data_IF_900971725310
#
_entry.id   IF_900971725310
#
_cell.length_a   1.000
_cell.length_b   1.000
_cell.length_c   1.000
_cell.angle_alpha   90.00
_cell.angle_beta   90.00
_cell.angle_gamma   90.00
#
_symmetry.space_group_name_H-M   'P 1'
#
loop_
_entity.id
_entity.type
_entity.pdbx_description
1 polymer ?
#
# COMPACT_ATOMS: atom_id res chain seq x y z
N UNK A 1 -43.10 0.73 4.06
CA UNK A 1 -43.00 -0.58 3.35
C UNK A 1 -42.58 -2.24 4.26
N UNK A 2 -43.29 -2.80 4.51
CA UNK A 2 -43.14 -3.74 5.49
C UNK A 2 -42.02 -4.89 5.24
N UNK A 3 -40.90 -4.40 6.15
CA UNK A 3 -40.00 -5.32 5.59
C UNK A 3 -40.05 -6.90 6.01
N UNK A 4 -40.04 -7.62 4.88
CA UNK A 4 -40.44 -9.23 5.09
C UNK A 4 -39.02 -10.04 4.66
N UNK A 5 -39.11 -11.47 5.45
CA UNK A 5 -37.86 -12.44 5.47
C UNK A 5 -37.59 -11.99 3.45
N UNK A 6 -38.34 -12.29 2.89
CA UNK A 6 -38.00 -12.47 1.27
C UNK A 6 -37.48 -10.96 0.70
N UNK A 7 -37.64 -10.32 1.40
CA UNK A 7 -37.29 -8.67 0.79
C UNK A 7 -35.72 -8.64 1.33
N UNK A 8 -35.57 -8.82 2.86
CA UNK A 8 -34.38 -9.35 3.33
C UNK A 8 -33.78 -9.93 2.37
N UNK A 9 -33.66 -11.01 2.11
CA UNK A 9 -32.91 -12.19 1.10
C UNK A 9 -32.94 -11.37 -0.13
N UNK A 10 -33.63 -10.49 -0.85
CA UNK A 10 -33.21 -9.63 -2.10
C UNK A 10 -32.23 -8.34 -1.98
N UNK A 11 -32.43 -8.11 -0.46
CA UNK A 11 -31.44 -6.70 -0.35
C UNK A 11 -30.32 -6.96 0.30
N UNK A 12 -30.18 -8.21 0.62
CA UNK A 12 -28.73 -8.81 0.92
C UNK A 12 -28.40 -9.72 -0.42
N UNK A 13 -29.12 -10.10 -1.33
CA UNK A 13 -28.49 -10.55 -2.64
C UNK A 13 -27.89 -9.32 -3.71
N UNK A 14 -28.51 -8.47 -3.54
CA UNK A 14 -28.10 -7.06 -4.46
C UNK A 14 -27.47 -6.03 -3.39
N UNK A 15 -26.95 -6.21 -2.11
CA UNK A 15 -26.31 -5.12 -1.69
C UNK A 15 -24.82 -4.97 -2.12
N UNK A 16 -23.95 -4.00 -2.14
CA UNK A 16 -22.91 -3.61 -3.08
C UNK A 16 -21.76 -2.83 -2.18
N UNK A 17 -22.81 -2.49 -0.82
CA UNK A 17 -22.19 -1.50 0.86
C UNK A 17 -23.37 -1.69 1.77
N UNK A 18 -22.87 -1.31 2.91
CA UNK A 18 -23.63 -1.49 3.67
C UNK A 18 -24.59 -0.38 3.76
N UNK A 19 -24.75 0.50 3.35
CA UNK A 19 -26.42 1.49 3.40
C UNK A 19 -27.06 0.28 2.72
N UNK A 20 -26.67 -0.17 1.59
CA UNK A 20 -27.53 -1.13 0.89
C UNK A 20 -28.90 -1.98 1.45
N UNK A 21 -28.00 -2.68 2.83
CA UNK A 21 -28.70 -3.28 3.94
C UNK A 21 -29.79 -2.47 4.79
N UNK A 22 -28.94 -1.37 5.79
CA UNK A 22 -29.16 -0.54 6.58
C UNK A 22 -30.44 0.14 6.49
N UNK A 23 -30.01 0.47 5.57
CA UNK A 23 -30.17 2.13 4.53
C UNK A 23 -29.80 3.90 5.89
N UNK A 24 -30.13 4.66 5.19
CA UNK A 24 -29.61 5.89 5.52
C UNK A 24 -30.06 5.70 7.29
N UNK A 25 -28.73 5.87 7.98
CA UNK A 25 -28.84 6.17 9.87
C UNK A 25 -28.88 7.39 10.11
N UNK A 26 -29.93 7.40 10.55
CA UNK A 26 -30.18 9.38 11.40
C UNK A 26 -29.27 9.42 12.62
N UNK A 27 -29.07 10.55 13.36
CA UNK A 27 -28.92 11.06 14.71
C UNK A 27 -27.68 10.12 14.84
N UNK A 28 -27.57 9.57 16.18
CA UNK A 28 -26.26 8.63 16.37
C UNK A 28 -26.14 7.64 15.63
N UNK A 29 -25.74 7.38 14.83
CA UNK A 29 -25.17 6.28 13.32
C UNK A 29 -24.97 4.98 14.27
N UNK A 30 -24.37 4.94 15.38
CA UNK A 30 -23.67 3.76 15.49
C UNK A 30 -25.08 2.94 16.51
N UNK A 31 -25.36 3.97 17.40
CA UNK A 31 -26.84 3.25 18.14
C UNK A 31 -27.84 3.00 17.19
N UNK A 32 -28.58 3.61 15.85
CA UNK A 32 -29.33 3.00 14.91
C UNK A 32 -28.68 2.34 14.00
N UNK A 33 -27.43 1.83 13.88
CA UNK A 33 -27.23 0.81 13.17
C UNK A 33 -27.09 -0.59 14.26
N UNK A 34 -26.83 -0.98 15.45
CA UNK A 34 -27.04 -1.35 16.58
C UNK A 34 -29.02 -2.03 16.13
N UNK A 35 -29.94 -1.08 16.15
CA UNK A 35 -31.00 -0.70 16.34
C UNK A 35 -31.31 -2.06 15.12
N UNK A 36 -31.10 -1.25 13.91
CA UNK A 36 -31.65 -1.82 12.50
C UNK A 36 -31.09 -3.25 12.55
N UNK A 37 -30.16 -3.42 12.78
CA UNK A 37 -29.10 -4.57 13.06
C UNK A 37 -29.80 -5.72 13.76
N UNK A 38 -30.70 -5.55 15.13
CA UNK A 38 -31.47 -6.08 15.61
C UNK A 38 -32.99 -6.83 14.95
N UNK A 39 -32.87 -5.50 14.01
CA UNK A 39 -34.85 -6.07 13.50
C UNK A 39 -34.26 -6.54 12.24
N UNK A 40 -33.40 -6.34 12.29
CA UNK A 40 -32.83 -7.47 10.58
C UNK A 40 -32.77 -8.82 11.01
N UNK A 41 -32.10 -8.93 12.25
CA UNK A 41 -32.07 -10.37 12.31
C UNK A 41 -33.09 -11.09 13.26
N UNK A 42 -33.52 -10.46 13.97
CA UNK A 42 -34.76 -10.87 14.06
C UNK A 42 -35.81 -12.07 13.20
N UNK A 43 -35.78 -10.81 11.93
CA UNK A 43 -36.44 -11.17 10.85
C UNK A 43 -35.58 -12.44 9.98
N UNK A 44 -34.41 -12.53 10.43
CA UNK A 44 -33.48 -13.64 9.90
C UNK A 44 -33.78 -15.10 10.98
N UNK A 45 -34.13 -14.83 11.52
CA UNK A 45 -33.86 -16.16 12.75
C UNK A 45 -34.47 -17.02 12.17
N UNK A 46 -34.43 -18.40 12.29
CA UNK A 46 -34.53 -19.80 11.71
C UNK A 46 -36.32 -19.96 12.40
N UNK A 47 -36.25 -19.48 13.64
CA UNK A 47 -38.10 -19.70 14.75
C UNK A 47 -38.78 -19.30 14.05
N UNK A 48 -38.51 -17.87 12.96
CA UNK A 48 -38.97 -17.09 12.37
C UNK A 48 -39.21 -17.62 10.82
N UNK A 49 -38.65 -18.49 10.64
CA UNK A 49 -39.31 -18.55 9.13
C UNK A 49 -38.88 -20.30 9.16
N UNK A 50 -39.58 -21.03 9.38
CA UNK A 50 -40.53 -22.17 9.38
C UNK A 50 -40.07 -23.03 7.95
N UNK A 51 -39.21 -24.06 7.77
CA UNK A 51 -39.40 -24.41 6.87
C UNK A 51 -38.25 -23.72 5.77
N UNK A 52 -37.48 -22.58 6.66
CA UNK A 52 -36.49 -22.16 5.20
C UNK A 52 -35.23 -21.72 6.20
N UNK A 53 -34.86 -23.13 6.86
CA UNK A 53 -33.42 -22.90 7.79
C UNK A 53 -32.14 -22.71 7.61
N UNK A 54 -31.97 -23.40 6.04
CA UNK A 54 -30.96 -23.29 5.22
C UNK A 54 -30.85 -21.70 5.03
N UNK A 55 -31.82 -21.10 4.18
CA UNK A 55 -31.61 -19.55 3.38
C UNK A 55 -31.61 -18.40 4.78
N UNK A 56 -32.12 -19.06 6.13
CA UNK A 56 -32.16 -18.28 7.26
C UNK A 56 -31.06 -17.97 8.29
N UNK A 57 -30.20 -19.12 7.78
CA UNK A 57 -28.43 -19.19 8.67
C UNK A 57 -27.49 -18.38 7.56
N UNK A 58 -27.88 -18.69 6.35
CA UNK A 58 -26.89 -17.24 5.10
C UNK A 58 -27.24 -16.32 5.19
N UNK A 59 -28.53 -15.71 5.56
CA UNK A 59 -28.75 -14.51 5.81
C UNK A 59 -28.24 -14.00 6.86
N UNK A 60 -28.14 -14.62 8.07
CA UNK A 60 -27.72 -14.15 9.37
C UNK A 60 -26.13 -14.25 9.55
N UNK A 61 -25.28 -14.94 8.61
CA UNK A 61 -24.19 -14.80 8.02
C UNK A 61 -24.00 -13.68 7.15
N UNK A 62 -24.47 -13.49 6.36
CA UNK A 62 -24.18 -12.20 5.68
C UNK A 62 -24.67 -10.75 6.31
N UNK A 63 -25.88 -10.80 7.33
CA UNK A 63 -26.45 -9.46 7.75
C UNK A 63 -25.20 -9.17 9.01
N UNK A 64 -24.22 -10.41 9.18
CA UNK A 64 -23.25 -10.36 10.23
C UNK A 64 -22.15 -9.32 9.41
N UNK A 65 -21.65 -9.86 8.74
CA UNK A 65 -20.86 -9.93 7.41
C UNK A 65 -20.89 -7.95 7.26
N UNK A 66 -22.10 -7.96 6.41
CA UNK A 66 -22.38 -6.49 6.52
C UNK A 66 -22.46 -5.64 7.75
N UNK A 67 -22.83 -5.93 9.09
CA UNK A 67 -23.11 -5.06 10.08
C UNK A 67 -21.38 -5.02 10.38
N UNK A 68 -20.28 -5.98 10.34
CA UNK A 68 -18.75 -5.15 10.87
C UNK A 68 -18.39 -4.50 9.87
N UNK A 69 -18.59 -4.43 8.95
CA UNK A 69 -18.65 -3.81 7.41
C UNK A 69 -19.07 -2.03 8.29
N UNK A 70 -20.29 -2.32 8.46
CA UNK A 70 -20.86 -0.93 8.90
C UNK A 70 -20.53 -0.11 9.60
N UNK A 71 -19.76 -0.82 10.75
CA UNK A 71 -19.07 -0.66 12.52
C UNK A 71 -18.23 -0.13 11.95
N UNK A 72 -17.18 -0.60 10.71
CA UNK A 72 -15.96 0.17 10.30
C UNK A 72 -16.23 1.39 9.80
N UNK A 73 -17.44 1.28 9.09
CA UNK A 73 -17.81 2.52 8.28
C UNK A 73 -17.66 3.89 8.71
N UNK A 74 -18.70 3.70 10.00
CA UNK A 74 -19.44 4.47 10.84
C UNK A 74 -17.74 5.14 11.69
N UNK A 75 -17.34 4.16 12.18
CA UNK A 75 -15.54 4.72 12.81
C UNK A 75 -15.01 5.43 11.89
N UNK A 76 -15.15 5.22 10.91
CA UNK A 76 -13.89 5.84 10.03
C UNK A 76 -14.73 7.13 9.54
N UNK A 77 -16.12 7.54 9.83
CA UNK A 77 -16.76 8.47 9.02
C UNK A 77 -17.77 8.26 7.74
N UNK A 78 -16.94 7.32 7.11
CA UNK A 78 -17.53 6.54 5.62
C UNK A 78 -18.95 6.20 5.62
N UNK A 79 -19.66 6.01 6.28
CA UNK A 79 -20.88 4.94 5.85
C UNK A 79 -21.97 6.52 5.46
N UNK A 80 -22.77 5.32 4.21
CA UNK A 80 -23.17 6.59 3.50
C UNK A 80 -22.75 7.19 2.48
N UNK A 81 -21.38 6.73 1.64
CA UNK A 81 -20.31 7.36 1.42
C UNK A 81 -19.92 6.78 0.27
N UNK A 82 -20.16 7.83 -1.10
CA UNK A 82 -19.72 7.20 -2.06
C UNK A 82 -18.24 6.83 -1.93
N UNK A 83 -17.84 5.68 -2.32
CA UNK A 83 -16.16 5.49 -2.12
C UNK A 83 -15.40 6.06 -3.61
N UNK A 84 -13.98 6.60 -3.22
CA UNK A 84 -13.18 7.47 -4.10
C UNK A 84 -12.77 5.88 -4.62
N UNK A 85 -12.46 4.93 -4.65
CA UNK A 85 -12.17 3.75 -5.62
C UNK A 85 -12.89 2.63 -4.92
N UNK A 86 -13.18 1.80 -6.07
CA UNK A 86 -13.85 0.48 -5.79
C UNK A 86 -13.19 -0.50 -7.15
N UNK A 87 -12.77 -1.52 -6.70
CA UNK A 87 -12.02 -2.16 -7.90
C UNK A 87 -12.60 -3.22 -7.29
N UNK A 88 -13.58 -4.45 -8.47
CA UNK A 88 -13.67 -6.09 -8.10
C UNK A 88 -13.01 -7.08 -8.77
N UNK A 89 -12.16 -7.62 -8.59
CA UNK A 89 -11.98 -8.55 -9.06
C UNK A 89 -12.65 -9.97 -9.23
N UNK A 90 -11.77 -10.81 -9.75
CA UNK A 90 -12.79 -12.79 -9.76
C UNK A 90 -11.83 -12.59 -8.02
N UNK A 91 -11.29 -12.56 -7.35
CA UNK A 91 -10.65 -12.97 -6.55
C UNK A 91 -11.18 -11.68 -4.86
N UNK A 92 -11.24 -10.55 -5.24
CA UNK A 92 -11.73 -9.53 -3.76
C UNK A 92 -12.45 -8.62 -4.51
N UNK A 93 -12.91 -8.15 -3.43
CA UNK A 93 -13.40 -6.35 -3.71
C UNK A 93 -12.89 -5.51 -2.73
N UNK A 94 -11.95 -4.51 -3.35
CA UNK A 94 -11.25 -3.60 -2.45
C UNK A 94 -11.80 -2.67 -2.43
N UNK A 95 -12.12 -1.57 -1.56
CA UNK A 95 -13.27 -0.47 -1.41
C UNK A 95 -12.20 0.64 -0.57
N UNK A 96 -11.95 1.79 -1.26
CA UNK A 96 -11.46 2.94 -0.47
C UNK A 96 -12.24 4.15 -0.48
N UNK A 97 -12.22 4.79 0.77
CA UNK A 97 -13.11 6.34 1.20
C UNK A 97 -11.64 7.51 1.06
N UNK A 98 -10.78 7.16 1.86
CA UNK A 98 -9.75 8.40 2.07
C UNK A 98 -9.31 8.93 0.84
N UNK A 99 -9.02 10.15 1.04
CA UNK A 99 -8.23 10.94 -0.20
C UNK A 99 -7.33 10.10 -0.40
N UNK A 100 -6.76 10.24 -2.04
CA UNK A 100 -5.53 9.56 -2.37
C UNK A 100 -4.41 9.91 -2.08
N UNK A 101 -2.82 9.39 -1.42
CA UNK A 101 -2.16 9.87 -1.22
C UNK A 101 -1.23 10.36 -2.68
N UNK A 102 -0.44 11.57 -2.98
CA UNK A 102 -0.24 11.65 -4.35
C UNK A 102 1.18 11.09 -4.43
N UNK A 103 1.77 10.63 -5.52
CA UNK A 103 3.03 10.36 -5.87
C UNK A 103 3.12 11.23 -7.17
N UNK A 104 4.82 10.60 -7.75
CA UNK A 104 5.21 11.15 -8.62
C UNK A 104 4.44 10.97 -9.99
N UNK A 105 4.62 9.08 -10.02
CA UNK A 105 3.84 8.42 -11.22
C UNK A 105 2.41 8.14 -11.05
N UNK A 106 2.19 7.70 -9.56
CA UNK A 106 0.91 7.09 -8.82
C UNK A 106 0.50 7.86 -8.24
N UNK A 107 -0.84 7.32 -8.13
CA UNK A 107 -1.54 7.77 -6.80
C UNK A 107 -1.88 6.76 -6.03
N UNK A 108 -2.03 6.85 -4.19
CA UNK A 108 -2.14 5.64 -3.69
C UNK A 108 -3.26 5.94 -2.92
N UNK A 109 -4.31 5.24 -3.08
CA UNK A 109 -5.33 4.61 -2.58
C UNK A 109 -5.76 4.03 -0.68
N UNK A 110 -5.57 4.41 -0.19
CA UNK A 110 -5.91 3.40 1.30
C UNK A 110 -7.34 2.69 0.64
N UNK A 111 -7.20 1.29 1.21
CA UNK A 111 -8.75 0.58 0.70
C UNK A 111 -8.71 -0.63 1.65
N UNK A 112 -10.30 -1.25 1.97
CA UNK A 112 -10.21 -2.50 2.69
C UNK A 112 -10.67 -3.30 1.43
N UNK A 113 -10.32 -4.77 1.96
CA UNK A 113 -11.08 -6.30 1.54
C UNK A 113 -10.89 -7.28 2.63
N UNK A 114 -11.72 -7.43 3.49
CA UNK A 114 -11.27 -7.81 4.82
C UNK A 114 -10.21 -7.61 5.70
N UNK A 115 -9.36 -6.83 4.93
CA UNK A 115 -8.07 -6.37 5.62
C UNK A 115 -7.69 -5.12 5.02
N UNK A 116 -6.56 -5.21 5.38
CA UNK A 116 -6.21 -2.88 4.92
C UNK A 116 -5.62 -3.20 4.38
N UNK A 117 -5.37 -2.72 3.23
CA UNK A 117 -4.82 -2.50 1.33
C UNK A 117 -4.40 -1.29 0.85
N UNK A 118 -3.59 -1.29 0.60
CA UNK A 118 -3.12 -0.02 -0.63
C UNK A 118 -3.21 -0.14 -1.93
N UNK A 119 -4.19 0.46 -3.21
CA UNK A 119 -4.10 -0.07 -4.10
C UNK A 119 -3.26 1.68 -5.01
N UNK A 120 -1.79 1.30 -5.24
CA UNK A 120 -1.02 2.10 -6.25
C UNK A 120 -1.33 2.63 -7.48
N UNK A 121 -2.36 3.10 -8.21
CA UNK A 121 -2.60 3.53 -9.49
C UNK A 121 -1.83 4.56 -10.25
N UNK A 122 -1.53 4.27 -11.43
CA UNK A 122 -1.02 5.49 -12.64
C UNK A 122 -1.85 6.02 -12.20
N UNK A 123 -1.11 7.28 -12.56
CA UNK A 123 -1.67 8.60 -13.48
C UNK A 123 -1.99 8.81 -14.57
N UNK A 124 -1.07 7.84 -15.24
CA UNK A 124 -1.39 7.94 -16.86
C UNK A 124 -0.98 6.59 -17.33
N UNK A 125 -1.77 6.22 -18.16
CA UNK A 125 -1.85 5.30 -19.08
C UNK A 125 -0.12 4.94 -19.41
N UNK A 126 0.69 5.82 -19.80
CA UNK A 126 1.77 6.11 -19.82
C UNK A 126 2.56 5.34 -19.16
N UNK A 127 2.82 5.25 -17.79
CA UNK A 127 3.43 4.67 -16.58
C UNK A 127 2.61 3.52 -16.44
N UNK A 128 1.94 2.91 -17.18
CA UNK A 128 1.26 1.33 -17.14
C UNK A 128 3.24 0.49 -17.25
N UNK A 129 3.64 0.25 -17.65
CA UNK A 129 5.24 -0.08 -18.01
C UNK A 129 5.78 -0.08 -17.12
N UNK A 130 5.99 0.74 -15.99
CA UNK A 130 6.02 1.03 -14.55
C UNK A 130 5.78 0.33 -13.46
N UNK A 131 4.47 0.20 -13.46
CA UNK A 131 3.63 -0.46 -12.69
C UNK A 131 3.61 -2.17 -13.08
N UNK A 132 3.59 -2.54 -14.51
CA UNK A 132 3.95 -3.80 -14.39
C UNK A 132 5.47 -3.93 -14.52
N UNK A 133 5.97 -3.20 -14.52
CA UNK A 133 7.40 -3.54 -13.78
C UNK A 133 7.69 -4.14 -12.32
N UNK A 134 6.99 -3.06 -11.26
CA UNK A 134 6.90 -3.75 -10.09
C UNK A 134 5.88 -4.53 -10.00
N UNK A 135 5.20 -5.15 -10.14
CA UNK A 135 4.37 -6.01 -10.09
C UNK A 135 5.54 -7.09 -10.87
N UNK A 136 5.93 -7.22 -11.84
CA UNK A 136 7.16 -8.12 -11.98
C UNK A 136 8.14 -8.53 -10.62
N UNK A 137 8.43 -7.17 -10.74
CA UNK A 137 9.56 -7.48 -9.63
C UNK A 137 9.09 -8.16 -8.29
N UNK A 138 8.27 -7.66 -7.47
CA UNK A 138 7.53 -8.18 -6.41
C UNK A 138 6.92 -9.49 -6.50
N UNK A 139 6.22 -9.91 -7.86
CA UNK A 139 6.46 -11.06 -7.68
C UNK A 139 7.66 -12.20 -7.66
N UNK A 140 8.94 -11.71 -8.19
CA UNK A 140 10.24 -12.37 -8.23
C UNK A 140 10.45 -12.53 -6.60
N UNK A 141 10.63 -11.43 -6.25
CA UNK A 141 10.95 -10.92 -4.68
C UNK A 141 10.13 -12.17 -3.49
N UNK A 142 9.16 -12.02 -3.73
CA UNK A 142 7.91 -13.05 -3.58
C UNK A 142 7.99 -14.18 -2.97
N UNK A 143 8.44 -14.78 -4.72
CA UNK A 143 8.51 -16.24 -4.92
C UNK A 143 10.26 -16.62 -4.53
N UNK A 144 11.34 -16.05 -4.56
CA UNK A 144 13.04 -15.95 -4.29
C UNK A 144 12.97 -16.15 -2.64
N UNK A 145 12.12 -14.86 -2.18
CA UNK A 145 12.30 -14.89 -0.40
C UNK A 145 11.29 -15.50 -0.08
N UNK A 146 10.88 -16.48 -0.09
CA UNK A 146 9.45 -17.29 0.41
C UNK A 146 10.00 -18.01 1.93
N UNK A 147 9.39 -17.81 2.42
CA UNK A 147 9.80 -18.37 3.89
C UNK A 147 10.87 -17.43 4.72
N UNK A 148 11.60 -16.93 3.90
CA UNK A 148 12.64 -15.95 4.42
C UNK A 148 12.33 -15.14 5.29
N UNK A 149 13.15 -14.65 6.57
CA UNK A 149 13.00 -13.65 7.15
C UNK A 149 12.83 -12.47 6.88
N UNK A 150 14.02 -12.29 5.77
CA UNK A 150 14.04 -10.86 4.81
C UNK A 150 13.58 -10.46 3.84
N UNK A 151 12.06 -11.75 3.84
CA UNK A 151 11.18 -10.66 2.89
C UNK A 151 10.30 -9.65 3.67
N UNK A 152 10.43 -9.92 4.54
CA UNK A 152 9.69 -8.51 5.55
C UNK A 152 10.28 -7.40 4.84
N UNK A 153 11.11 -7.22 3.76
CA UNK A 153 11.57 -5.76 4.00
C UNK A 153 11.34 -5.42 2.48
N UNK A 154 9.93 -5.97 2.05
CA UNK A 154 9.32 -5.71 0.68
C UNK A 154 8.09 -5.64 0.75
N UNK A 155 7.34 -5.34 0.22
CA UNK A 155 5.97 -4.41 -0.24
C UNK A 155 5.35 -6.64 -0.50
N UNK A 156 3.95 -6.38 0.27
CA UNK A 156 3.26 -7.58 -0.59
C UNK A 156 2.29 -7.40 -1.34
N UNK A 157 2.45 -8.02 -3.39
CA UNK A 157 1.64 -7.27 -3.84
C UNK A 157 0.56 -8.66 -3.44
N UNK A 158 -0.52 -8.20 -3.81
CA UNK A 158 -1.84 -8.93 -3.77
C UNK A 158 -2.22 -9.56 -5.05
N UNK A 159 -2.45 -8.53 -5.81
CA UNK A 159 -2.76 -8.92 -7.39
C UNK A 159 -2.18 -7.46 -8.04
N UNK A 160 -2.09 -7.23 -9.15
CA UNK A 160 -2.19 -6.45 -10.44
C UNK A 160 -3.16 -6.34 -11.18
N UNK A 161 -3.91 -5.58 -11.01
CA UNK A 161 -5.32 -5.14 -11.86
C UNK A 161 -5.13 -3.65 -12.97
N UNK A 162 -6.04 -4.16 -14.18
CA UNK A 162 -6.12 -2.69 -14.85
C UNK A 162 -7.25 -1.53 -14.81
N UNK A 163 -7.61 -0.72 -14.09
CA UNK A 163 -8.52 -0.46 -14.35
C UNK A 163 -8.45 0.48 -15.63
N UNK A 164 -10.28 1.13 -15.40
CA UNK A 164 -10.75 1.59 -17.04
C UNK A 164 -11.57 2.69 -16.59
N UNK A 165 -11.11 4.03 -16.99
CA UNK A 165 -12.13 5.17 -16.70
C UNK A 165 -13.09 5.37 -18.01
N UNK A 166 -13.71 6.37 -17.12
CA UNK A 166 -15.13 6.28 -18.23
C UNK A 166 -14.68 6.65 -19.30
N UNK A 167 -13.22 7.62 -19.84
CA UNK A 167 -12.71 8.09 -21.05
C UNK A 167 -12.43 6.93 -21.74
N UNK A 168 -12.46 5.31 -20.80
CA UNK A 168 -11.95 4.24 -21.88
C UNK A 168 -10.33 3.80 -21.64
N UNK A 169 -9.54 4.95 -21.34
CA UNK A 169 -8.01 4.81 -21.03
C UNK A 169 -8.02 3.88 -20.15
N UNK A 170 -6.89 2.95 -19.95
CA UNK A 170 -6.37 1.51 -19.23
C UNK A 170 -5.62 2.30 -18.38
N UNK A 171 -5.22 2.25 -17.18
CA UNK A 171 -4.62 2.48 -16.19
C UNK A 171 -4.17 1.48 -14.75
N UNK A 172 -3.22 0.87 -15.38
CA UNK A 172 -2.44 -0.29 -14.31
C UNK A 172 -2.82 0.37 -12.99
N UNK A 173 -3.22 -0.60 -11.94
CA UNK A 173 -2.95 -0.48 -10.60
C UNK A 173 -2.21 -1.75 -9.75
N UNK A 174 -1.65 -1.71 -8.36
CA UNK A 174 -1.54 -2.67 -7.83
C UNK A 174 -1.61 -2.40 -7.23
N UNK A 175 -2.45 -3.63 -6.24
CA UNK A 175 -3.26 -4.05 -4.94
C UNK A 175 -2.04 -4.68 -4.14
N UNK A 176 -1.44 -3.48 -3.12
CA UNK A 176 -0.73 -3.74 -2.38
C UNK A 176 -1.18 -4.23 -0.65
N UNK A 177 -0.72 -4.92 0.24
CA UNK A 177 -0.87 -5.04 1.42
C UNK A 177 -0.71 -3.97 2.53
N UNK A 178 -1.29 -3.47 3.03
CA UNK A 178 -0.94 -2.04 3.54
C UNK A 178 -0.47 -1.91 4.66
N UNK A 179 0.69 -1.85 4.70
CA UNK A 179 2.04 -1.05 5.80
C UNK A 179 1.86 -0.58 7.10
N UNK A 180 1.74 -0.24 8.38
CA UNK A 180 1.43 0.16 9.19
C UNK A 180 2.46 0.68 10.11
N UNK A 181 2.69 1.69 10.44
CA UNK A 181 3.75 2.11 11.81
C UNK A 181 4.46 2.19 11.30
N UNK A 182 4.69 2.29 10.24
CA UNK A 182 5.96 3.09 9.43
C UNK A 182 5.94 4.11 9.06
N UNK A 183 7.23 5.35 9.19
CA UNK A 183 7.45 6.50 8.94
C UNK A 183 8.78 6.48 7.79
N UNK A 184 8.37 7.24 6.45
CA UNK A 184 9.40 7.43 5.56
C UNK A 184 10.85 7.78 6.08
N UNK A 185 12.12 7.77 5.31
CA UNK A 185 13.27 8.16 5.58
C UNK A 185 13.13 9.91 5.09
N UNK A 186 12.51 10.31 4.35
CA UNK A 186 12.17 11.77 3.84
C UNK A 186 11.49 12.21 5.50
N UNK A 187 10.27 11.90 5.89
CA UNK A 187 10.09 12.29 7.14
C UNK A 187 11.06 12.27 8.32
N UNK A 188 12.15 11.14 8.22
CA UNK A 188 13.16 11.13 9.05
C UNK A 188 14.11 12.61 9.19
N UNK A 189 13.97 12.67 7.70
CA UNK A 189 15.27 14.02 7.35
C UNK A 189 14.46 14.97 7.55
N UNK A 190 13.50 15.42 7.31
CA UNK A 190 13.08 16.51 7.62
C UNK A 190 12.08 16.85 9.00
N UNK A 191 12.26 15.61 9.66
CA UNK A 191 12.18 15.94 11.41
C UNK A 191 13.47 16.34 11.90
N UNK A 192 14.88 15.87 11.36
CA UNK A 192 15.87 15.61 11.82
C UNK A 192 17.36 16.72 10.73
N UNK A 193 16.80 18.00 10.33
CA UNK A 193 17.32 18.20 9.60
C UNK A 193 19.28 18.52 9.52
N UNK A 194 19.48 18.47 10.67
CA UNK A 194 20.78 18.13 11.27
C UNK A 194 21.62 16.54 11.07
N UNK A 195 20.85 15.63 10.66
CA UNK A 195 21.18 14.46 10.65
C UNK A 195 20.69 14.21 12.57
N UNK A 196 20.59 12.30 12.50
CA UNK A 196 20.23 11.69 13.06
C UNK A 196 21.66 11.06 13.81
N UNK A 197 21.78 10.49 15.35
CA UNK A 197 21.98 9.87 15.47
C UNK A 197 22.78 8.83 14.83
N UNK A 198 24.55 8.91 15.01
CA UNK A 198 24.74 7.87 13.92
C UNK A 198 24.64 6.29 14.22
N UNK A 199 24.15 5.92 15.44
CA UNK A 199 23.67 4.62 15.72
C UNK A 199 22.70 4.33 15.01
N UNK A 200 21.99 5.08 15.17
CA UNK A 200 20.10 5.02 15.04
C UNK A 200 20.46 5.09 12.73
N UNK A 201 21.29 5.66 12.49
CA UNK A 201 21.56 5.91 11.09
C UNK A 201 22.35 4.69 10.38
N UNK A 202 23.26 3.60 11.30
CA UNK A 202 23.85 2.53 10.88
C UNK A 202 22.77 1.27 10.80
N UNK A 203 21.78 1.47 11.79
CA UNK A 203 21.15 0.67 11.85
C UNK A 203 20.13 0.39 10.30
N UNK A 204 19.81 1.80 10.16
CA UNK A 204 18.85 2.17 9.21
C UNK A 204 19.57 1.23 8.09
N UNK A 205 20.44 2.12 7.72
CA UNK A 205 21.31 1.89 6.79
C UNK A 205 21.48 0.22 6.57
N UNK A 206 22.08 -0.78 7.91
CA UNK A 206 21.57 -2.08 7.25
C UNK A 206 20.51 -2.53 7.18
N UNK A 207 19.40 -2.46 7.77
CA UNK A 207 18.51 -2.56 7.27
C UNK A 207 18.11 -2.44 5.18
N UNK A 208 18.42 -1.36 4.74
CA UNK A 208 18.50 -1.06 3.49
C UNK A 208 19.33 -1.80 2.48
N UNK A 209 20.79 -2.48 3.32
CA UNK A 209 21.62 -2.79 2.80
C UNK A 209 21.04 -4.38 2.70
N UNK A 210 20.76 -4.90 3.61
CA UNK A 210 20.27 -6.08 3.63
C UNK A 210 19.08 -6.25 3.04
N UNK A 211 18.08 -5.84 2.42
CA UNK A 211 17.08 -5.33 1.36
C UNK A 211 17.62 -5.39 -0.20
N UNK A 212 18.87 -4.51 -0.38
CA UNK A 212 19.30 -4.51 -2.15
C UNK A 212 20.05 -5.69 -1.94
N UNK A 213 20.79 -6.69 -1.11
CA UNK A 213 21.98 -7.13 -1.15
C UNK A 213 20.52 -8.65 -1.61
N UNK A 214 19.24 -9.09 -0.75
CA UNK A 214 18.24 -9.98 -1.26
C UNK A 214 17.74 -9.57 -2.65
N UNK A 215 17.87 -8.41 -2.94
CA UNK A 215 16.91 -7.77 -4.49
C UNK A 215 17.91 -8.10 -5.46
N UNK A 216 19.43 -8.02 -5.30
CA UNK A 216 20.33 -8.19 -6.58
C UNK A 216 20.71 -9.45 -6.21
N UNK A 217 20.70 -9.98 -5.72
CA UNK A 217 20.40 -11.70 -5.40
C UNK A 217 19.60 -12.08 -6.16
N UNK A 218 18.39 -11.59 -5.90
CA UNK A 218 17.57 -11.68 -6.93
C UNK A 218 16.83 -11.46 -8.14
N UNK A 219 18.36 -10.77 -8.65
CA UNK A 219 18.54 -10.10 -10.08
C UNK A 219 17.87 -8.95 -10.22
N UNK A 220 17.24 -8.24 -9.33
CA UNK A 220 17.17 -6.60 -9.77
C UNK A 220 17.70 -5.95 -8.99
N UNK A 221 17.55 -4.56 -9.46
CA UNK A 221 18.08 -3.13 -9.34
C UNK A 221 16.86 -2.06 -9.23
N UNK A 222 17.12 -1.56 -8.41
CA UNK A 222 15.73 -0.97 -7.24
C UNK A 222 15.66 0.22 -8.21
N UNK A 223 16.94 0.92 -8.29
CA UNK A 223 16.81 2.16 -9.52
C UNK A 223 16.44 3.29 -8.82
N UNK A 224 16.04 3.37 -7.83
CA UNK A 224 15.57 4.58 -7.22
C UNK A 224 14.94 4.39 -5.54
N UNK A 225 16.65 4.58 -5.12
CA UNK A 225 16.74 4.08 -3.80
C UNK A 225 16.49 5.74 -3.38
N UNK A 226 15.62 6.01 -2.82
CA UNK A 226 15.34 7.82 -2.26
C UNK A 226 14.77 7.88 -1.47
N UNK A 227 14.87 8.93 -0.22
CA UNK A 227 14.51 9.26 0.56
C UNK A 227 12.59 8.99 1.03
N UNK A 228 12.29 8.93 0.34
CA UNK A 228 10.24 8.77 0.50
C UNK A 228 10.29 7.21 0.01
N UNK A 229 10.91 6.52 -0.38
CA UNK A 229 11.30 5.16 -0.89
C UNK A 229 11.67 3.80 -0.04
N UNK A 230 12.18 4.67 0.81
CA UNK A 230 12.93 3.57 2.36
C UNK A 230 11.55 4.26 3.70
N UNK A 231 10.79 3.06 4.07
CA UNK A 231 10.46 2.99 5.16
C UNK A 231 10.62 2.46 6.52
N UNK A 232 11.15 2.85 7.51
CA UNK A 232 11.04 2.31 8.86
C UNK A 232 10.48 2.53 9.76
N UNK A 233 10.18 1.19 10.55
CA UNK A 233 9.74 1.18 11.47
C UNK A 233 10.19 1.07 12.84
N UNK A 234 10.21 1.81 14.03
CA UNK A 234 10.67 2.55 15.27
C UNK A 234 10.44 0.81 16.18
N UNK A 235 9.52 0.15 15.89
CA UNK A 235 9.28 -0.82 17.54
C UNK A 235 10.17 -1.99 17.26
N UNK A 236 10.51 -2.39 15.93
CA UNK A 236 10.88 -4.21 15.65
C UNK A 236 12.46 -3.66 14.90
N UNK A 237 12.85 -1.90 14.78
CA UNK A 237 13.64 -1.42 13.59
C UNK A 237 13.40 -2.09 12.41
N UNK A 238 12.42 -2.59 11.94
CA UNK A 238 12.36 -3.06 10.44
C UNK A 238 12.67 -1.80 9.43
N UNK A 239 13.15 -2.36 8.14
CA UNK A 239 12.88 -1.31 7.12
C UNK A 239 12.25 -2.26 5.63
N UNK A 240 11.46 -1.31 5.26
CA UNK A 240 11.01 -1.82 3.60
C UNK A 240 11.36 -0.75 3.03
N UNK A 241 11.83 -1.56 1.52
CA UNK A 241 11.96 -0.98 0.39
C UNK A 241 10.61 -0.77 -0.72
N UNK A 242 10.14 0.39 -0.85
CA UNK A 242 8.91 0.60 -1.73
C UNK A 242 8.79 1.18 -2.95
N UNK A 243 7.99 1.15 -3.76
CA UNK A 243 8.07 2.09 -5.51
C UNK A 243 9.21 1.28 -6.23
N UNK A 244 9.19 0.03 -6.52
CA UNK A 244 9.56 -1.29 -7.46
C UNK A 244 9.62 -0.25 -8.58
N UNK A 245 8.70 0.57 -8.92
CA UNK A 245 8.30 1.23 -10.43
C UNK A 245 9.46 1.40 -11.23
N UNK A 246 10.48 1.79 -10.64
CA UNK A 246 12.03 1.89 -11.64
C UNK A 246 12.62 0.89 -11.74
N UNK A 247 12.54 -0.29 -11.14
CA UNK A 247 13.77 -1.63 -11.08
C UNK A 247 13.64 -1.77 -12.22
N UNK A 248 14.56 -2.51 -12.51
CA UNK A 248 15.19 -3.05 -13.88
C UNK A 248 16.15 -4.36 -13.61
N UNK A 249 16.33 -4.81 -14.80
CA UNK A 249 17.42 -6.43 -14.51
C UNK A 249 18.64 -5.81 -14.27
N UNK A 250 19.75 -6.09 -14.13
CA UNK A 250 21.06 -6.13 -13.85
C UNK A 250 22.14 -5.61 -15.56
N UNK A 251 22.11 -4.49 -16.14
CA UNK A 251 22.45 -4.48 -17.71
C UNK A 251 21.70 -3.62 -18.15
N UNK A 252 20.13 -3.40 -17.46
CA UNK A 252 19.20 -2.55 -18.25
C UNK A 252 19.66 -1.30 -17.91
N UNK A 253 19.03 -0.18 -18.60
CA UNK A 253 19.19 1.23 -18.29
C UNK A 253 17.74 1.54 -17.50
N UNK A 254 18.03 2.63 -16.53
CA UNK A 254 17.11 3.06 -15.60
C UNK A 254 15.58 3.67 -16.30
N UNK A 255 14.27 3.23 -16.45
CA UNK A 255 13.66 3.67 -17.37
C UNK A 255 13.32 5.21 -17.24
N UNK A 256 13.54 5.54 -16.03
CA UNK A 256 12.38 6.78 -15.26
C UNK A 256 12.88 7.35 -13.78
N UNK A 257 13.11 8.71 -13.64
CA UNK A 257 13.81 9.08 -12.90
C UNK A 257 12.73 10.06 -12.08
N UNK A 258 12.55 10.13 -10.69
CA UNK A 258 11.68 10.96 -9.80
C UNK A 258 12.63 12.18 -10.01
N UNK A 259 11.97 13.05 -10.63
CA UNK A 259 12.30 14.86 -10.88
C UNK A 259 12.85 15.72 -8.97
N UNK A 260 11.82 15.26 -8.51
CA UNK A 260 12.17 15.72 -6.97
C UNK A 260 13.73 15.60 -6.70
N UNK A 261 14.22 14.60 -6.74
CA UNK A 261 15.15 13.57 -6.59
C UNK A 261 16.14 13.20 -7.21
N UNK A 262 16.29 14.07 -8.86
CA UNK A 262 16.77 13.86 -9.45
C UNK A 262 18.36 14.08 -9.03
N UNK A 263 18.93 14.49 -8.02
CA UNK A 263 20.49 14.74 -7.51
C UNK A 263 20.89 13.73 -6.61
N UNK A 264 19.81 12.60 -6.48
CA UNK A 264 20.53 11.40 -5.54
C UNK A 264 20.48 10.11 -6.73
N UNK A 265 20.67 10.96 -7.84
CA UNK A 265 20.87 9.39 -8.80
C UNK A 265 22.02 9.87 -9.03
N UNK A 266 23.26 8.43 -9.16
CA UNK A 266 24.96 8.87 -10.10
C UNK A 266 24.38 8.83 -11.39
N UNK A 267 26.09 9.40 -11.74
CA UNK A 267 25.94 9.86 -13.25
C UNK A 267 25.87 8.83 -14.27
N UNK A 268 25.80 7.87 -14.29
CA UNK A 268 25.49 6.68 -14.96
C UNK A 268 23.88 6.61 -15.62
N UNK A 269 23.40 6.72 -14.46
CA UNK A 269 21.59 6.85 -14.88
C UNK A 269 21.45 8.24 -15.41
N UNK A 270 21.81 9.53 -15.55
CA UNK A 270 21.77 10.46 -16.23
C UNK A 270 22.32 10.50 -17.91
N UNK A 271 23.55 9.35 -17.92
CA UNK A 271 24.09 9.15 -18.95
C UNK A 271 23.04 7.70 -19.51
N UNK A 272 22.34 7.33 -19.28
CA UNK A 272 21.34 6.47 -19.56
C UNK A 272 22.34 5.40 -19.97
N UNK A 273 23.59 4.81 -19.08
CA UNK A 273 24.03 3.68 -18.75
C UNK A 273 24.07 2.76 -18.00
N UNK A 274 23.80 1.25 -18.48
CA UNK A 274 23.59 0.52 -17.51
C UNK A 274 23.05 0.28 -16.36
N UNK A 275 22.38 -0.10 -15.84
CA UNK A 275 22.07 0.22 -14.19
C UNK A 275 22.70 -1.23 -13.50
N UNK A 276 23.61 -1.08 -12.67
CA UNK A 276 24.23 -2.34 -11.59
C UNK A 276 24.07 -2.51 -10.19
N UNK A 277 24.50 -3.31 -9.00
CA UNK A 277 24.18 -3.17 -8.08
C UNK A 277 24.44 -2.05 -6.71
N UNK A 278 26.07 -1.31 -8.02
CA UNK A 278 26.62 -0.41 -7.75
C UNK A 278 25.74 0.91 -7.66
N UNK A 279 25.03 0.94 -8.84
CA UNK A 279 24.10 2.12 -9.13
C UNK A 279 23.31 2.30 -7.37
N UNK A 280 22.27 1.42 -6.92
CA UNK A 280 21.70 1.62 -5.92
C UNK A 280 22.96 1.80 -4.37
N UNK A 281 23.63 1.01 -4.42
CA UNK A 281 24.81 1.30 -3.30
C UNK A 281 25.02 2.46 -3.51
N UNK A 282 25.57 3.41 -4.19
CA UNK A 282 25.63 4.88 -4.17
C UNK A 282 24.73 5.42 -3.78
N UNK A 283 23.47 4.84 -4.15
CA UNK A 283 22.04 6.05 -3.78
C UNK A 283 21.87 5.30 -1.73
N UNK A 284 22.26 4.52 -1.73
CA UNK A 284 22.37 3.85 -0.46
C UNK A 284 23.11 4.81 0.46
N UNK A 285 24.17 5.19 -0.20
CA UNK A 285 25.34 5.97 0.91
C UNK A 285 24.91 7.12 0.80
N UNK A 286 24.46 7.80 -0.71
CA UNK A 286 24.09 8.76 -0.42
C UNK A 286 22.81 9.17 0.35
N UNK A 287 22.13 8.66 0.89
CA UNK A 287 20.83 8.75 1.49
C UNK A 287 21.82 8.27 3.30
N UNK A 288 22.28 7.38 3.47
CA UNK A 288 23.22 7.46 4.87
C UNK A 288 23.69 9.20 5.16
N UNK A 289 24.68 9.80 4.13
CA UNK A 289 24.90 10.63 4.34
C UNK A 289 24.38 11.73 4.81
N UNK A 290 22.83 12.13 4.01
CA UNK A 290 21.78 12.57 4.24
C UNK A 290 21.20 12.73 5.47
N UNK A 291 20.73 11.19 6.19
CA UNK A 291 20.71 10.94 7.62
C UNK A 291 21.46 11.51 8.53
N UNK A 292 22.60 11.29 8.35
CA UNK A 292 23.53 11.83 9.53
C UNK A 292 24.34 13.81 9.20
N UNK A 293 23.25 14.05 8.62
CA UNK A 293 23.09 15.60 8.36
C UNK A 293 24.32 16.12 7.13
N UNK A 294 24.41 15.26 6.29
CA UNK A 294 25.38 15.51 5.04
C UNK A 294 24.29 16.53 3.66
N UNK A 295 25.19 16.85 2.86
CA UNK A 295 23.86 17.79 2.01
C UNK A 295 22.70 17.38 1.25
N UNK A 296 21.73 18.16 0.69
CA UNK A 296 20.84 18.04 -0.04
C UNK A 296 21.43 16.57 -0.99
N UNK A 297 22.30 16.71 -1.46
CA UNK A 297 22.75 15.35 -2.76
C UNK A 297 23.54 14.09 -1.92
N UNK A 298 23.88 14.40 -1.07
CA UNK A 298 24.32 13.49 0.45
C UNK A 298 25.69 13.14 -0.18
N UNK A 299 26.78 14.19 -1.01
CA UNK A 299 27.44 14.21 -1.46
C UNK A 299 28.61 14.82 -0.38
N UNK A 300 29.04 13.36 0.14
CA UNK A 300 30.20 14.04 1.40
C UNK A 300 29.14 13.83 2.87
N UNK A 301 30.16 13.73 3.78
CA UNK A 301 29.79 13.58 5.23
C UNK A 301 29.55 14.74 6.02
N UNK A 302 28.63 15.11 6.68
CA UNK A 302 28.93 16.14 7.36
C UNK A 302 30.44 16.17 8.88
N UNK A 303 30.40 17.41 9.10
CA UNK A 303 31.92 17.54 10.04
C UNK A 303 31.87 16.76 11.28
N UNK A 304 30.05 16.68 11.47
CA UNK A 304 30.18 15.52 13.27
C UNK A 304 30.72 14.46 12.67
N UNK A 305 30.41 13.74 11.45
CA UNK A 305 31.28 12.26 11.32
C UNK A 305 32.89 11.92 11.46
N UNK A 306 33.24 11.10 12.29
CA UNK A 306 34.44 11.42 12.71
C UNK A 306 35.08 10.70 11.19
N UNK A 307 36.48 11.43 11.09
CA UNK A 307 37.68 11.36 10.23
C UNK A 307 37.78 9.87 10.35
N UNK A 308 38.08 9.35 8.61
CA UNK A 308 38.66 8.29 8.64
C UNK A 308 39.83 7.80 9.75
N UNK A 309 39.88 6.70 10.27
CA UNK A 309 41.59 5.58 11.22
C UNK A 309 42.06 5.65 10.55
N UNK A 310 43.17 6.56 9.69
CA UNK A 310 44.08 6.51 8.58
C UNK A 310 45.03 5.51 9.91
#
# INVERSE_FOLDING_TARGET
MNDTFSSLLGRLAGATQPIDVFGALGGDTARALKQRYRQLAAMAHPDSNPGRAAESQAAFHELHHWHALAQRQIAQGSYGRAPRISIATPQATYTGYAAPIGGDLCDLFPAESGERMLIKVARSPHNNDLLAAEASALQRIARELAGQPVRAHFPTLVEPVMLRDDGGAQRRANVLRAEHEYVSLADVIAAYPQGIHPADAAWMFNRVLTALASAHNAGLIHGALLPPHVLIRLHDHNGVLIDWCYSVEPGDAIKAISRPHAAHYPPEVAAKQPATPATDTYMAAALLARLLGGDAAGQGLPPSVPRSLV
#
